data_IF_659259445033
#
_entry.id   IF_659259445033
#
_cell.length_a   1.000
_cell.length_b   1.000
_cell.length_c   1.000
_cell.angle_alpha   90.00
_cell.angle_beta   90.00
_cell.angle_gamma   90.00
#
_symmetry.space_group_name_H-M   'P 1'
#
loop_
_entity.id
_entity.type
_entity.pdbx_description
1 polymer ?
#
# COMPACT_ATOMS: atom_id res chain seq x y z
N UNK A 1 -85.39 1.63 -14.18
CA UNK A 1 -84.46 1.14 -13.25
C UNK A 1 -83.76 0.11 -13.82
N UNK A 2 -82.55 0.09 -13.98
CA UNK A 2 -81.01 -0.02 -13.14
C UNK A 2 -80.50 -1.12 -13.13
N UNK A 3 -79.03 -1.55 -13.19
CA UNK A 3 -78.02 -1.39 -14.18
C UNK A 3 -77.16 -2.75 -14.30
N UNK A 4 -76.40 -2.19 -15.40
CA UNK A 4 -75.14 -2.60 -15.73
C UNK A 4 -74.22 -4.04 -14.80
N UNK A 5 -74.20 -5.08 -15.60
CA UNK A 5 -73.26 -5.16 -16.35
C UNK A 5 -71.63 -5.92 -15.66
N UNK A 6 -71.37 -6.94 -15.79
CA UNK A 6 -70.53 -7.96 -15.16
C UNK A 6 -68.76 -7.20 -15.25
N UNK A 7 -67.88 -6.97 -13.92
CA UNK A 7 -67.03 -7.16 -14.71
C UNK A 7 -65.45 -7.27 -13.15
N UNK A 8 -65.06 -8.39 -13.92
CA UNK A 8 -64.30 -9.90 -13.19
C UNK A 8 -63.24 -8.52 -12.79
N UNK A 9 -62.64 -8.66 -11.51
CA UNK A 9 -60.80 -7.89 -11.53
C UNK A 9 -60.49 -8.79 -10.54
N UNK A 10 -59.77 -9.52 -11.37
CA UNK A 10 -58.29 -10.18 -10.95
C UNK A 10 -57.42 -9.50 -9.73
N UNK A 11 -57.45 -10.84 -8.67
CA UNK A 11 -56.44 -10.62 -7.76
C UNK A 11 -55.33 -10.64 -7.77
N UNK A 12 -54.63 -9.16 -7.83
CA UNK A 12 -53.53 -9.92 -7.82
C UNK A 12 -52.32 -9.61 -6.84
N UNK A 13 -51.80 -10.74 -6.80
CA UNK A 13 -51.21 -11.51 -5.53
C UNK A 13 -49.80 -10.52 -5.38
N UNK A 14 -49.37 -9.79 -4.55
CA UNK A 14 -48.70 -9.43 -4.32
C UNK A 14 -47.16 -10.37 -3.70
N UNK A 15 -46.54 -10.86 -5.29
CA UNK A 15 -45.81 -11.52 -4.62
C UNK A 15 -44.36 -11.11 -4.00
N UNK A 16 -43.89 -11.32 -2.94
CA UNK A 16 -42.77 -11.07 -1.89
C UNK A 16 -41.72 -11.57 -2.32
N UNK A 17 -41.01 -11.00 -3.14
CA UNK A 17 -39.53 -11.18 -4.13
C UNK A 17 -38.75 -11.12 -2.52
N UNK A 18 -38.37 -11.95 -2.17
CA UNK A 18 -37.26 -12.68 -1.45
C UNK A 18 -36.32 -12.79 -2.20
N UNK A 19 -35.16 -11.74 -1.85
CA UNK A 19 -33.69 -11.54 -2.86
C UNK A 19 -32.60 -12.41 -2.25
N UNK A 20 -32.75 -13.65 -1.84
CA UNK A 20 -31.79 -14.50 -1.16
C UNK A 20 -30.41 -14.76 -1.84
N UNK A 21 -29.75 -13.87 -1.37
CA UNK A 21 -28.39 -14.10 -1.43
C UNK A 21 -27.61 -15.28 -2.07
N UNK A 22 -27.41 -15.17 -3.15
CA UNK A 22 -26.51 -16.03 -3.97
C UNK A 22 -24.96 -16.06 -3.43
N UNK A 23 -23.95 -16.71 -2.40
CA UNK A 23 -22.90 -15.97 -1.86
C UNK A 23 -22.01 -16.55 -3.05
N UNK A 24 -21.21 -15.01 -3.83
CA UNK A 24 -20.94 -15.79 -5.02
C UNK A 24 -19.29 -16.24 -4.45
N UNK A 25 -19.25 -17.63 -4.92
CA UNK A 25 -18.33 -18.44 -4.38
C UNK A 25 -16.35 -17.99 -4.90
N UNK A 26 -16.87 -17.41 -6.04
CA UNK A 26 -16.06 -16.52 -6.97
C UNK A 26 -15.51 -15.19 -5.94
N UNK A 27 -16.33 -14.52 -5.27
CA UNK A 27 -15.92 -13.60 -4.89
C UNK A 27 -15.27 -14.42 -3.15
N UNK A 28 -15.89 -15.27 -2.66
CA UNK A 28 -14.47 -15.59 -1.43
C UNK A 28 -13.82 -16.15 -2.07
N UNK A 29 -13.76 -16.55 -3.34
CA UNK A 29 -12.56 -17.27 -3.30
C UNK A 29 -11.42 -15.74 -3.45
N UNK A 30 -11.85 -14.96 -4.44
CA UNK A 30 -11.41 -13.99 -4.76
C UNK A 30 -10.47 -13.22 -3.06
N UNK A 31 -11.11 -12.83 -2.30
CA UNK A 31 -11.28 -12.73 -0.87
C UNK A 31 -10.29 -13.25 -0.48
N UNK A 32 -10.27 -14.91 -0.28
CA UNK A 32 -8.96 -15.82 0.24
C UNK A 32 -7.76 -15.68 -0.12
N UNK A 33 -7.51 -15.71 -1.90
CA UNK A 33 -6.49 -15.34 -2.40
C UNK A 33 -5.95 -13.73 -2.12
N UNK A 34 -6.79 -13.12 -2.39
CA UNK A 34 -5.98 -11.92 -1.77
C UNK A 34 -5.62 -11.86 -0.45
N UNK A 35 -6.20 -12.04 0.88
CA UNK A 35 -5.64 -12.46 2.29
C UNK A 35 -4.91 -13.61 1.83
N UNK A 36 -4.79 -14.44 1.50
CA UNK A 36 -2.95 -15.31 1.30
C UNK A 36 -2.07 -14.75 1.25
N UNK A 37 -2.31 -13.93 -0.12
CA UNK A 37 -0.68 -13.02 -0.72
C UNK A 37 -0.53 -11.61 0.27
N UNK A 38 -1.87 -11.37 1.32
CA UNK A 38 -1.08 -10.38 2.31
C UNK A 38 -0.05 -11.17 3.33
N UNK A 39 -0.98 -11.95 3.73
CA UNK A 39 -0.21 -12.85 5.03
C UNK A 39 1.05 -13.39 4.20
N UNK A 40 1.34 -13.87 3.16
CA UNK A 40 2.40 -14.30 2.33
C UNK A 40 3.20 -13.09 2.67
N UNK A 41 2.86 -11.60 2.12
CA UNK A 41 3.88 -10.85 1.81
C UNK A 41 4.27 -10.19 3.27
N UNK A 42 3.39 -10.40 4.51
CA UNK A 42 3.57 -9.89 5.60
C UNK A 42 4.63 -10.91 6.01
N UNK A 43 4.89 -12.04 5.94
CA UNK A 43 5.74 -13.07 6.77
C UNK A 43 6.64 -12.98 5.63
N UNK A 44 6.99 -12.67 4.45
CA UNK A 44 7.86 -12.73 3.83
C UNK A 44 9.04 -11.47 3.75
N UNK A 45 8.30 -10.49 4.09
CA UNK A 45 8.88 -9.47 4.77
C UNK A 45 9.29 -9.59 6.13
N UNK A 46 8.69 -10.16 6.82
CA UNK A 46 9.18 -9.97 8.51
C UNK A 46 10.38 -10.96 8.22
N UNK A 47 10.43 -11.83 8.08
CA UNK A 47 11.52 -12.99 7.72
C UNK A 47 13.14 -12.44 6.91
N UNK A 48 12.22 -11.64 5.78
CA UNK A 48 13.54 -10.91 5.00
C UNK A 48 14.00 -9.70 6.23
N UNK A 49 13.41 -9.36 6.90
CA UNK A 49 13.85 -8.08 7.97
C UNK A 49 14.83 -9.29 9.11
N UNK A 50 14.45 -9.92 9.69
CA UNK A 50 15.33 -10.33 10.33
C UNK A 50 16.57 -11.09 9.75
N UNK A 51 16.93 -11.38 8.65
CA UNK A 51 17.83 -11.88 8.02
C UNK A 51 18.47 -10.93 7.78
N UNK A 52 18.15 -8.93 7.45
CA UNK A 52 18.72 -8.39 7.05
C UNK A 52 19.43 -7.58 8.07
N UNK A 53 18.60 -7.60 9.32
CA UNK A 53 19.02 -7.16 10.84
C UNK A 53 20.68 -8.38 10.92
N UNK A 54 20.46 -9.64 10.65
CA UNK A 54 21.26 -10.35 11.24
C UNK A 54 22.49 -10.51 10.21
N UNK A 55 22.52 -9.48 8.97
CA UNK A 55 23.48 -9.73 8.07
C UNK A 55 23.18 -11.50 7.35
N UNK A 56 22.42 -11.72 7.60
CA UNK A 56 22.20 -13.13 6.73
C UNK A 56 21.71 -13.34 5.34
N UNK A 57 21.05 -12.52 5.36
CA UNK A 57 20.20 -11.97 4.20
C UNK A 57 21.24 -11.69 2.54
N UNK A 58 20.92 -13.05 1.39
CA UNK A 58 21.85 -12.54 0.07
C UNK A 58 20.75 -12.30 -0.49
N UNK A 59 21.03 -11.11 -1.07
CA UNK A 59 20.22 -10.33 -2.51
C UNK A 59 20.19 -11.37 -3.52
N UNK A 60 18.82 -11.68 -4.25
CA UNK A 60 18.40 -12.61 -5.56
C UNK A 60 18.67 -10.89 -6.57
N UNK A 61 19.78 -11.06 -7.38
CA UNK A 61 19.74 -9.95 -8.44
C UNK A 61 19.34 -10.47 -9.43
N UNK A 62 18.09 -9.81 -9.80
CA UNK A 62 17.33 -10.09 -11.24
C UNK A 62 17.27 -8.61 -11.86
N UNK A 63 16.76 -9.02 -13.34
CA UNK A 63 16.74 -8.06 -14.04
C UNK A 63 15.36 -7.31 -13.50
N UNK A 64 14.98 -6.16 -13.23
CA UNK A 64 13.74 -5.62 -12.85
C UNK A 64 13.28 -4.51 -13.42
N UNK A 65 11.84 -4.61 -13.63
CA UNK A 65 11.53 -3.21 -13.94
C UNK A 65 10.85 -2.62 -12.31
N UNK A 66 11.53 -1.39 -12.17
CA UNK A 66 11.15 -1.02 -10.87
C UNK A 66 9.81 -0.71 -11.00
N UNK A 67 9.31 -0.20 -11.70
CA UNK A 67 8.13 0.78 -12.27
C UNK A 67 7.31 -0.26 -11.95
N UNK A 68 7.03 -1.27 -12.54
CA UNK A 68 6.42 -2.68 -12.56
C UNK A 68 6.41 -2.93 -11.39
N UNK A 69 7.42 -3.41 -10.20
CA UNK A 69 7.49 -3.80 -8.90
C UNK A 69 6.83 -2.99 -8.21
N UNK A 70 6.87 -1.93 -8.02
CA UNK A 70 6.36 -0.95 -6.75
C UNK A 70 4.81 -0.53 -7.27
N UNK A 71 4.96 -0.27 -8.37
CA UNK A 71 3.08 -0.41 -9.02
C UNK A 71 2.21 -1.47 -8.75
N UNK A 72 2.95 -2.54 -8.37
CA UNK A 72 2.12 -3.88 -8.18
C UNK A 72 1.63 -4.18 -6.63
N UNK A 73 2.96 -3.78 -5.94
CA UNK A 73 2.81 -3.37 -4.55
C UNK A 73 1.55 -2.69 -3.87
N UNK A 74 1.29 -1.19 -4.73
CA UNK A 74 0.11 -0.44 -4.42
C UNK A 74 -1.05 -0.89 -5.09
N UNK A 75 -1.41 -2.14 -5.52
CA UNK A 75 -2.68 -2.88 -6.09
C UNK A 75 -3.70 -3.26 -4.80
N UNK A 76 -3.06 -3.94 -3.42
CA UNK A 76 -3.82 -3.37 -1.76
C UNK A 76 -4.43 -2.19 -1.85
N UNK A 77 -3.95 -1.25 -2.41
CA UNK A 77 -5.01 0.03 -2.87
C UNK A 77 -5.41 0.88 -4.22
N UNK A 78 -5.69 -0.32 -4.47
CA UNK A 78 -6.25 0.07 -5.99
C UNK A 78 -7.30 1.65 -6.25
N UNK A 79 -7.78 1.62 -5.47
CA UNK A 79 -8.66 3.11 -4.99
C UNK A 79 -7.74 4.27 -4.97
N UNK A 80 -6.77 4.02 -5.30
CA UNK A 80 -5.60 5.23 -4.23
C UNK A 80 -4.11 5.75 -5.03
N UNK A 81 -4.14 5.33 -6.46
CA UNK A 81 -3.38 6.10 -7.45
C UNK A 81 -2.87 7.50 -7.07
N UNK A 82 -3.88 8.24 -7.14
CA UNK A 82 -3.51 9.47 -7.13
C UNK A 82 -3.21 9.82 -5.15
N UNK A 83 -3.06 8.98 -3.95
CA UNK A 83 -2.83 9.19 -2.90
C UNK A 83 -1.05 8.56 -3.17
N UNK A 84 -1.11 7.67 -3.87
CA UNK A 84 0.43 7.15 -3.90
C UNK A 84 1.26 7.14 -5.29
N UNK A 85 1.77 8.35 -6.27
CA UNK A 85 1.95 8.64 -7.48
C UNK A 85 3.43 8.10 -7.47
N UNK A 86 3.96 7.37 -8.46
CA UNK A 86 5.13 6.90 -8.48
C UNK A 86 6.09 7.66 -9.89
N UNK A 87 6.48 8.92 -10.00
CA UNK A 87 7.10 9.58 -10.77
C UNK A 87 9.16 8.69 -11.79
N UNK A 88 9.43 8.98 -12.13
CA UNK A 88 10.42 8.63 -12.90
C UNK A 88 11.16 9.57 -13.49
N UNK A 89 12.22 9.58 -13.17
CA UNK A 89 13.57 10.36 -14.42
C UNK A 89 14.50 9.26 -14.47
N UNK A 90 14.68 8.58 -15.41
CA UNK A 90 14.51 9.27 -16.67
C UNK A 90 13.07 8.20 -16.74
N UNK A 91 11.91 8.58 -17.95
CA UNK A 91 10.97 8.63 -17.67
C UNK A 91 10.65 7.92 -19.29
N UNK A 92 10.58 6.68 -19.70
CA UNK A 92 10.94 5.13 -19.02
C UNK A 92 11.93 5.03 -17.92
N UNK A 93 11.88 4.57 -17.13
CA UNK A 93 13.23 4.02 -16.37
C UNK A 93 13.98 2.73 -16.86
N UNK A 94 14.98 2.87 -17.13
CA UNK A 94 15.84 1.47 -17.56
C UNK A 94 15.88 0.65 -16.28
N UNK A 95 15.44 -0.64 -17.30
CA UNK A 95 15.82 -2.21 -16.38
C UNK A 95 17.02 -2.11 -15.59
N UNK A 96 17.39 -2.90 -14.16
CA UNK A 96 18.08 -2.83 -13.32
C UNK A 96 18.67 -3.90 -12.96
N UNK A 97 19.48 -4.69 -12.33
CA UNK A 97 19.85 -5.49 -11.79
C UNK A 97 19.35 -5.44 -10.44
N UNK A 98 18.61 -5.78 -9.45
CA UNK A 98 18.10 -5.28 -8.19
C UNK A 98 17.76 -6.78 -7.83
N UNK A 99 17.32 -6.74 -6.31
CA UNK A 99 16.23 -7.81 -5.66
C UNK A 99 15.34 -7.21 -5.48
N UNK A 100 13.82 -7.86 -6.21
CA UNK A 100 12.58 -7.12 -6.45
C UNK A 100 11.94 -7.22 -4.96
N UNK A 101 12.48 -8.23 -4.27
CA UNK A 101 12.00 -8.42 -2.49
C UNK A 101 12.50 -7.16 -1.31
N UNK A 102 13.78 -7.08 -1.77
CA UNK A 102 14.27 -5.87 -1.04
C UNK A 102 13.43 -4.98 -1.13
N UNK A 103 13.85 -4.34 -3.05
CA UNK A 103 13.33 -2.99 -3.50
C UNK A 103 11.80 -2.76 -2.56
N UNK A 104 10.93 -3.81 -3.04
CA UNK A 104 9.65 -3.63 -2.15
C UNK A 104 9.50 -3.63 -0.63
N UNK A 105 10.40 -4.49 -0.06
CA UNK A 105 10.70 -4.00 1.46
C UNK A 105 10.93 -2.61 1.67
N UNK A 106 11.86 -1.91 1.25
CA UNK A 106 12.66 -0.89 1.68
C UNK A 106 11.35 0.27 1.43
N UNK A 107 10.88 0.32 -0.09
CA UNK A 107 9.88 0.73 -0.44
C UNK A 107 8.77 1.09 0.33
N UNK A 108 7.99 0.08 0.89
CA UNK A 108 7.08 -0.26 1.31
C UNK A 108 7.19 0.57 3.07
N UNK A 109 8.20 0.21 3.90
CA UNK A 109 9.01 0.89 4.69
C UNK A 109 8.52 2.29 4.66
N UNK A 110 9.33 2.92 3.66
CA UNK A 110 9.32 4.27 3.27
C UNK A 110 7.93 4.88 3.44
N UNK A 111 7.12 3.93 2.70
CA UNK A 111 5.79 4.67 2.36
C UNK A 111 5.07 4.57 3.75
N UNK A 112 5.12 3.43 4.72
CA UNK A 112 4.68 3.47 6.07
C UNK A 112 4.80 4.21 6.98
N UNK A 113 5.95 4.66 6.55
CA UNK A 113 6.36 6.60 7.68
C UNK A 113 5.93 7.53 6.83
N UNK A 114 6.21 7.17 6.09
CA UNK A 114 5.80 8.49 5.20
C UNK A 114 3.59 8.96 5.67
N UNK A 115 3.18 7.31 5.60
CA UNK A 115 1.90 7.15 6.12
C UNK A 115 1.57 7.63 7.42
N UNK A 116 2.48 7.04 8.39
CA UNK A 116 2.45 7.29 9.74
C UNK A 116 3.02 8.33 10.68
N UNK A 117 3.52 9.61 9.64
CA UNK A 117 4.08 10.91 10.08
C UNK A 117 3.69 11.74 9.28
N UNK A 118 3.05 11.38 7.99
CA UNK A 118 2.61 13.04 7.00
C UNK A 118 0.92 12.95 7.42
N UNK A 119 0.80 14.19 6.61
CA UNK A 119 -0.71 14.56 6.65
C UNK A 119 -1.89 13.01 6.48
N UNK A 120 -2.39 13.06 7.43
CA UNK A 120 -3.92 11.84 7.17
C UNK A 120 -4.59 12.28 5.72
N UNK A 121 -4.81 10.96 4.88
CA UNK A 121 -5.13 11.04 3.64
C UNK A 121 -5.08 11.63 2.77
N UNK A 122 -2.99 12.48 3.46
CA UNK A 122 -2.19 13.08 2.41
C UNK A 122 -1.82 12.51 0.96
N UNK A 123 -1.28 12.73 0.09
CA UNK A 123 -0.29 12.07 -1.08
C UNK A 123 0.83 11.84 -0.22
N UNK A 124 1.32 10.35 -0.70
CA UNK A 124 3.16 10.06 -0.27
C UNK A 124 3.65 9.71 -2.12
N UNK A 125 4.20 10.99 -2.06
CA UNK A 125 4.86 10.87 -3.47
C UNK A 125 5.97 9.89 -3.90
N UNK A 126 6.29 8.98 -4.97
CA UNK A 126 7.44 7.87 -5.05
C UNK A 126 8.28 8.62 -6.26
N UNK A 127 9.68 9.33 -6.03
CA UNK A 127 10.38 9.63 -6.91
C UNK A 127 11.81 8.72 -7.53
N UNK A 128 11.81 8.13 -8.48
CA UNK A 128 13.10 7.32 -8.72
C UNK A 128 14.04 8.25 -9.59
N UNK A 129 14.61 8.75 -9.52
CA UNK A 129 16.68 9.17 -10.05
C UNK A 129 17.40 8.67 -10.90
N UNK A 130 17.40 8.26 -11.79
CA UNK A 130 18.92 7.82 -12.15
C UNK A 130 19.88 8.95 -12.73
N UNK A 131 21.31 8.53 -11.69
CA UNK A 131 22.20 9.42 -12.25
C UNK A 131 22.95 8.35 -13.09
N UNK A 132 23.27 8.65 -14.20
CA UNK A 132 24.25 8.02 -14.67
C UNK A 132 25.63 8.18 -14.69
N UNK A 133 26.15 9.90 -14.55
CA UNK A 133 27.18 9.57 -14.50
C UNK A 133 27.78 9.22 -13.19
N UNK A 134 27.03 9.65 -12.30
CA UNK A 134 27.24 8.76 -10.73
C UNK A 134 27.06 7.41 -10.36
N UNK A 135 26.68 6.64 -11.53
CA UNK A 135 26.07 5.30 -11.45
C UNK A 135 25.28 5.15 -10.16
N UNK A 136 24.61 6.36 -9.85
CA UNK A 136 23.61 6.17 -9.01
C UNK A 136 22.08 6.07 -8.83
N UNK A 137 21.13 5.28 -8.14
CA UNK A 137 20.22 5.00 -8.39
C UNK A 137 18.72 5.58 -6.75
N UNK A 138 18.50 6.81 -6.60
CA UNK A 138 18.09 7.46 -6.03
C UNK A 138 16.07 6.87 -6.16
N UNK A 139 16.08 6.70 -4.63
CA UNK A 139 14.70 6.60 -4.35
C UNK A 139 13.79 7.94 -3.54
N UNK A 140 13.44 9.15 -3.58
CA UNK A 140 12.59 9.58 -2.74
C UNK A 140 11.58 9.61 -2.42
N UNK A 141 11.05 9.47 -0.89
CA UNK A 141 9.57 9.02 -0.72
C UNK A 141 9.32 10.27 0.43
N UNK A 142 8.54 10.85 -0.49
CA UNK A 142 7.81 12.66 0.10
C UNK A 142 6.42 12.31 1.00
N UNK A 143 5.85 13.03 2.02
CA UNK A 143 4.79 13.39 2.37
C UNK A 143 4.53 14.80 2.50
N UNK A 144 3.17 15.19 2.49
CA UNK A 144 2.97 16.77 3.44
C UNK A 144 3.46 16.45 5.07
N UNK A 145 3.67 17.47 6.05
CA UNK A 145 3.73 16.89 6.97
C UNK A 145 2.16 16.64 7.55
N UNK A 146 2.84 16.31 8.39
CA UNK A 146 1.50 15.73 9.59
C UNK A 146 1.81 16.37 10.61
N UNK A 147 0.25 16.12 11.99
CA UNK A 147 -0.63 16.86 12.59
C UNK A 147 0.78 16.85 13.80
N UNK A 148 1.82 16.01 13.59
CA UNK A 148 2.91 16.22 14.67
C UNK A 148 4.30 16.75 14.09
N UNK A 149 4.42 17.18 12.51
CA UNK A 149 5.41 17.30 12.12
C UNK A 149 6.57 18.22 13.27
N UNK A 150 5.96 19.37 14.26
CA UNK A 150 6.87 19.76 15.37
C UNK A 150 7.53 19.46 16.17
N UNK A 151 6.52 18.37 16.66
CA UNK A 151 7.36 17.50 17.59
C UNK A 151 8.45 16.83 16.86
N UNK A 152 8.30 16.01 15.41
CA UNK A 152 9.38 15.52 14.95
C UNK A 152 10.41 16.48 14.51
N UNK A 153 10.32 17.52 14.44
CA UNK A 153 11.76 18.59 13.86
C UNK A 153 12.35 18.98 15.58
N UNK A 154 12.09 18.70 16.35
CA UNK A 154 12.11 19.12 18.12
C UNK A 154 13.06 18.19 18.39
N UNK A 155 13.15 17.19 17.30
CA UNK A 155 13.93 15.61 18.02
C UNK A 155 15.16 16.05 17.60
N UNK A 156 15.48 17.30 16.52
CA UNK A 156 16.73 17.49 15.63
C UNK A 156 17.76 15.79 15.34
N UNK A 157 18.96 16.60 15.56
CA UNK A 157 19.55 15.37 15.03
C UNK A 157 19.61 13.91 16.04
N UNK A 158 18.77 13.90 16.92
CA UNK A 158 18.30 12.86 17.60
C UNK A 158 17.63 11.75 16.98
N UNK A 159 16.94 12.53 16.40
CA UNK A 159 16.11 11.56 15.33
C UNK A 159 16.55 10.79 14.26
N UNK A 160 17.62 11.41 13.61
CA UNK A 160 18.54 10.55 12.48
C UNK A 160 19.05 9.36 13.21
N UNK A 161 19.56 9.51 14.41
CA UNK A 161 20.53 8.90 15.19
C UNK A 161 19.17 7.52 15.77
N UNK A 162 18.41 8.34 16.17
CA UNK A 162 17.04 7.12 16.55
C UNK A 162 16.43 6.36 15.30
N UNK A 163 16.06 6.71 14.58
CA UNK A 163 15.93 5.98 13.11
C UNK A 163 16.86 4.73 12.72
N UNK A 164 17.83 4.93 13.03
CA UNK A 164 19.10 4.32 12.09
C UNK A 164 19.56 3.12 13.45
N UNK A 165 19.25 3.36 14.90
CA UNK A 165 19.82 2.37 15.91
C UNK A 165 18.70 0.85 15.81
N UNK A 166 19.25 0.04 15.61
CA UNK A 166 18.41 -1.38 15.92
C UNK A 166 17.65 -1.37 17.19
N UNK A 167 16.27 -1.83 16.97
CA UNK A 167 15.35 -2.05 17.94
C UNK A 167 14.59 -0.62 18.49
N UNK A 168 15.26 0.53 18.34
CA UNK A 168 14.29 2.20 18.40
C UNK A 168 13.46 2.01 17.26
N UNK A 169 12.40 2.46 18.36
CA UNK A 169 11.08 3.40 17.49
C UNK A 169 10.79 4.62 18.16
N UNK A 170 10.88 5.29 16.59
CA UNK A 170 10.06 6.83 17.74
C UNK A 170 8.24 6.88 17.61
N UNK A 171 7.54 5.86 17.49
CA UNK A 171 6.22 5.92 17.98
C UNK A 171 6.19 5.91 19.31
N UNK A 172 7.00 5.56 20.20
CA UNK A 172 7.09 6.01 21.57
C UNK A 172 6.73 7.14 22.14
N UNK A 173 7.74 8.44 21.70
CA UNK A 173 7.36 9.71 21.65
C UNK A 173 6.22 10.42 21.61
N UNK A 174 5.57 9.41 20.65
CA UNK A 174 4.12 9.92 20.28
C UNK A 174 2.90 9.11 20.80
N UNK A 175 2.79 8.17 21.88
CA UNK A 175 2.10 7.54 22.36
C UNK A 175 1.76 8.11 23.76
N UNK A 176 0.79 9.60 23.94
CA UNK A 176 0.97 9.86 25.37
C UNK A 176 0.21 11.23 25.36
N UNK A 177 -0.79 11.30 24.80
CA UNK A 177 -1.98 12.45 25.43
C UNK A 177 -3.22 11.97 24.49
#
# INVERSE_FOLDING_TARGET
RQSLTETTTTTTMTATATSRHRFDSTQCIGELGKTLHEVLDTVLADAMARDVIHEVYEPRMEDVDICAVLSRQVRGYKARRERFPLITYPSPLPRFRFDPQLLKYIHRNAISNACKYGKKGGAVMTEMRYNRTAGALEMNVTNLPGDRHIDLLRLGSAASEAVFQQGRRIHPYFEGV
#
